data_IF_539133228536
#
_entry.id   IF_539133228536
#
_cell.length_a   1.000
_cell.length_b   1.000
_cell.length_c   1.000
_cell.angle_alpha   90.00
_cell.angle_beta   90.00
_cell.angle_gamma   90.00
#
_symmetry.space_group_name_H-M   'P 1'
#
loop_
_entity.id
_entity.type
_entity.pdbx_description
1 polymer ?
#
# COMPACT_ATOMS: atom_id res chain seq x y z
N UNK A 1 -1.58 2.90 -21.92
CA UNK A 1 -1.36 4.68 -22.47
C UNK A 1 -2.08 4.91 -20.80
N UNK A 2 -1.30 5.58 -20.13
CA UNK A 2 -1.55 5.88 -18.84
C UNK A 2 -2.19 7.61 -19.22
N UNK A 3 -3.30 7.99 -18.79
CA UNK A 3 -4.00 9.15 -18.65
C UNK A 3 -3.91 10.01 -17.54
N UNK A 4 -3.21 11.07 -17.39
CA UNK A 4 -2.86 11.87 -16.64
C UNK A 4 -4.03 13.15 -16.35
N UNK A 5 -4.84 12.58 -15.43
CA UNK A 5 -6.45 13.89 -15.52
C UNK A 5 -5.87 14.66 -14.59
N UNK A 6 -5.39 15.53 -14.29
CA UNK A 6 -5.39 17.20 -14.08
C UNK A 6 -6.77 17.56 -13.52
N UNK A 7 -7.43 17.33 -12.52
CA UNK A 7 -8.49 17.76 -12.32
C UNK A 7 -8.08 19.61 -11.31
N UNK A 8 -8.81 20.55 -11.95
CA UNK A 8 -7.58 21.95 -11.62
C UNK A 8 -9.02 22.19 -10.10
N UNK A 9 -8.58 21.91 -9.61
CA UNK A 9 -9.54 22.71 -8.03
C UNK A 9 -9.28 23.95 -7.66
N UNK A 10 -10.23 25.23 -8.24
CA UNK A 10 -10.33 26.48 -7.89
C UNK A 10 -10.74 26.74 -6.47
N UNK A 11 -10.51 26.75 -4.58
CA UNK A 11 -10.92 27.98 -4.38
C UNK A 11 -10.26 29.33 -4.04
N UNK A 12 -11.64 29.88 -3.89
CA UNK A 12 -11.53 31.67 -3.61
C UNK A 12 -11.43 31.46 -2.17
N UNK A 13 -10.61 32.30 -2.06
CA UNK A 13 -10.27 32.70 -0.13
C UNK A 13 -9.99 34.10 -0.05
N UNK A 14 -10.65 35.07 1.03
CA UNK A 14 -10.15 36.29 1.19
C UNK A 14 -9.59 36.37 2.33
N UNK A 15 -8.07 36.66 2.49
CA UNK A 15 -7.48 36.72 3.56
C UNK A 15 -7.01 38.44 3.82
N UNK A 16 -7.43 39.03 4.68
CA UNK A 16 -6.81 40.86 4.48
C UNK A 16 -7.43 41.71 3.60
N UNK A 17 -8.41 41.35 2.97
CA UNK A 17 -9.13 42.34 1.88
C UNK A 17 -8.41 41.88 0.57
N UNK A 18 -7.27 40.96 0.56
CA UNK A 18 -7.09 40.73 -0.75
C UNK A 18 -7.53 38.89 -1.15
N UNK A 19 -7.86 39.03 -2.70
CA UNK A 19 -8.52 37.88 -2.94
C UNK A 19 -7.37 37.04 -3.49
N UNK A 20 -6.99 36.15 -2.34
CA UNK A 20 -6.47 35.10 -3.17
C UNK A 20 -7.02 33.82 -4.03
N UNK A 21 -6.07 32.91 -5.20
CA UNK A 21 -7.07 31.64 -6.02
C UNK A 21 -5.60 30.58 -5.32
N UNK A 22 -6.02 29.93 -4.73
CA UNK A 22 -5.69 28.61 -4.13
C UNK A 22 -5.97 27.31 -5.15
N UNK A 23 -4.68 26.92 -5.80
CA UNK A 23 -4.45 25.82 -7.08
C UNK A 23 -4.38 24.12 -6.43
N UNK A 24 -5.43 23.51 -6.18
CA UNK A 24 -4.66 22.61 -5.68
C UNK A 24 -5.08 21.60 -6.98
N UNK A 25 -3.52 20.62 -7.62
CA UNK A 25 -3.44 19.74 -7.96
C UNK A 25 -3.29 18.31 -7.63
N UNK A 26 -4.39 17.74 -7.93
CA UNK A 26 -4.83 16.08 -7.50
C UNK A 26 -4.36 15.54 -9.00
N UNK A 27 -3.06 14.46 -8.89
CA UNK A 27 -3.33 13.92 -9.62
C UNK A 27 -3.45 12.27 -9.18
N UNK A 28 -4.97 12.10 -9.97
CA UNK A 28 -5.43 11.15 -10.00
C UNK A 28 -5.28 10.32 -11.11
N UNK A 29 -4.70 9.38 -11.24
CA UNK A 29 -4.05 8.11 -11.82
C UNK A 29 -5.73 7.28 -12.29
N UNK A 30 -6.52 8.14 -13.11
CA UNK A 30 -7.72 7.34 -13.46
C UNK A 30 -7.19 6.40 -14.20
N UNK A 31 -7.96 5.15 -13.97
CA UNK A 31 -7.77 4.17 -15.06
C UNK A 31 -8.73 4.16 -15.77
N UNK A 32 -8.93 4.00 -16.74
CA UNK A 32 -10.19 4.04 -17.78
C UNK A 32 -10.10 2.89 -18.38
N UNK A 33 -10.72 1.60 -17.86
CA UNK A 33 -11.38 0.53 -17.64
C UNK A 33 -12.41 0.17 -17.41
N UNK A 34 -13.04 -1.27 -18.17
CA UNK A 34 -14.69 -1.86 -17.57
C UNK A 34 -14.18 -2.84 -16.99
N UNK A 35 -14.74 -2.88 -15.74
CA UNK A 35 -14.76 -4.41 -14.58
C UNK A 35 -15.14 -5.19 -15.34
N UNK A 36 -14.21 -6.78 -15.54
CA UNK A 36 -14.84 -7.95 -16.09
C UNK A 36 -14.76 -8.68 -15.38
N UNK A 37 -15.13 -10.28 -16.03
CA UNK A 37 -15.14 -11.12 -15.56
C UNK A 37 -14.21 -12.04 -16.15
N UNK A 38 -13.08 -12.78 -15.99
CA UNK A 38 -11.95 -13.17 -16.82
C UNK A 38 -12.40 -15.01 -16.30
N UNK A 39 -12.30 -15.62 -17.57
CA UNK A 39 -13.10 -17.22 -16.89
C UNK A 39 -12.19 -18.05 -17.28
N UNK A 40 -11.87 -18.93 -16.99
CA UNK A 40 -10.74 -20.07 -17.48
C UNK A 40 -11.24 -21.11 -16.56
N UNK A 41 -10.96 -22.54 -17.15
CA UNK A 41 -10.75 -24.01 -16.56
C UNK A 41 -9.46 -24.10 -15.52
N UNK A 42 -9.91 -23.77 -14.26
CA UNK A 42 -9.07 -23.83 -13.07
C UNK A 42 -9.69 -24.28 -11.78
N UNK A 43 -8.56 -24.54 -11.15
CA UNK A 43 -8.60 -24.67 -9.71
C UNK A 43 -7.64 -23.96 -8.81
N UNK A 44 -7.76 -23.84 -7.68
CA UNK A 44 -7.44 -22.73 -6.55
C UNK A 44 -6.62 -23.53 -5.68
N UNK A 45 -5.67 -23.99 -5.37
CA UNK A 45 -4.82 -24.93 -4.12
C UNK A 45 -4.48 -24.29 -3.40
N UNK A 46 -4.41 -23.59 -2.48
CA UNK A 46 -4.14 -22.63 -1.13
C UNK A 46 -5.58 -23.18 -0.26
N UNK A 47 -6.64 -23.40 -0.63
CA UNK A 47 -7.63 -23.54 0.41
C UNK A 47 -8.28 -25.24 -0.23
N UNK A 48 -8.85 -25.89 0.72
CA UNK A 48 -9.37 -26.88 0.76
C UNK A 48 -11.08 -26.94 -0.01
N UNK A 49 -11.05 -27.27 -1.16
CA UNK A 49 -12.17 -26.40 -1.68
C UNK A 49 -13.34 -27.37 -1.13
N UNK A 50 -12.65 -28.56 -1.60
CA UNK A 50 -13.89 -29.87 -0.82
C UNK A 50 -14.43 -29.69 0.21
N UNK A 51 -14.08 -29.35 1.60
CA UNK A 51 -14.27 -28.73 2.78
C UNK A 51 -14.75 -27.66 2.28
N UNK A 52 -14.99 -26.68 1.80
CA UNK A 52 -15.11 -25.40 1.58
C UNK A 52 -16.24 -25.09 0.66
N UNK A 53 -16.93 -26.28 -0.09
CA UNK A 53 -17.63 -26.90 -0.53
C UNK A 53 -18.78 -27.76 -0.37
N UNK A 54 -18.78 -28.54 0.61
CA UNK A 54 -19.57 -29.38 1.19
C UNK A 54 -20.77 -29.19 1.43
N UNK A 55 -21.18 -27.91 2.23
CA UNK A 55 -22.33 -27.11 2.69
C UNK A 55 -22.75 -26.10 1.66
N UNK A 56 -22.15 -26.04 0.03
CA UNK A 56 -22.82 -25.26 -0.65
C UNK A 56 -23.73 -25.88 -1.48
N UNK A 57 -25.05 -24.98 -1.84
CA UNK A 57 -25.83 -25.39 -2.61
C UNK A 57 -25.67 -24.96 -3.86
N UNK A 58 -25.84 -26.16 -4.95
CA UNK A 58 -25.16 -25.94 -6.52
C UNK A 58 -26.34 -24.34 -6.80
N UNK A 59 -25.42 -24.14 -8.03
CA UNK A 59 -26.08 -22.41 -8.20
C UNK A 59 -25.68 -22.19 -10.05
N UNK A 60 -25.73 -21.78 -10.82
CA UNK A 60 -25.92 -21.71 -12.26
C UNK A 60 -24.40 -20.74 -12.34
N UNK A 61 -24.04 -21.18 -13.45
CA UNK A 61 -22.63 -20.97 -13.88
C UNK A 61 -22.63 -19.44 -14.13
N UNK A 62 -23.39 -18.48 -14.69
CA UNK A 62 -23.69 -16.93 -14.71
C UNK A 62 -23.94 -16.31 -13.27
N UNK A 63 -25.18 -17.11 -12.51
CA UNK A 63 -25.34 -16.70 -10.85
C UNK A 63 -24.09 -16.65 -10.30
N UNK A 64 -23.17 -17.55 -9.98
CA UNK A 64 -21.69 -17.77 -9.49
C UNK A 64 -20.81 -16.13 -10.24
N UNK A 65 -20.67 -16.16 -11.26
CA UNK A 65 -19.70 -14.99 -11.83
C UNK A 65 -20.74 -13.54 -11.58
N UNK A 66 -21.81 -13.61 -11.87
CA UNK A 66 -22.68 -12.42 -11.92
C UNK A 66 -22.19 -11.72 -10.38
N UNK A 67 -22.68 -13.03 -9.43
CA UNK A 67 -22.83 -12.75 -7.69
C UNK A 67 -21.42 -11.73 -7.13
N UNK A 68 -20.26 -12.62 -7.21
CA UNK A 68 -18.88 -11.99 -7.72
C UNK A 68 -18.59 -10.51 -8.38
N UNK A 69 -19.19 -10.43 -9.67
CA UNK A 69 -19.46 -9.38 -10.57
C UNK A 69 -19.81 -8.30 -9.85
N UNK A 70 -21.19 -8.38 -9.14
CA UNK A 70 -21.64 -7.41 -8.02
C UNK A 70 -20.62 -7.02 -6.94
N UNK A 71 -20.18 -8.34 -6.36
CA UNK A 71 -20.20 -7.87 -4.71
C UNK A 71 -18.52 -6.93 -4.84
N UNK A 72 -18.67 -5.75 -3.95
CA UNK A 72 -17.38 -5.07 -4.72
C UNK A 72 -16.19 -5.29 -4.28
N UNK A 73 -16.16 -6.42 -2.90
CA UNK A 73 -15.06 -6.95 -2.68
C UNK A 73 -14.68 -7.91 -2.97
N UNK A 74 -15.20 -8.73 -3.84
CA UNK A 74 -14.91 -10.35 -4.52
C UNK A 74 -13.91 -9.89 -5.52
N UNK A 75 -13.11 -10.91 -5.42
CA UNK A 75 -11.60 -11.05 -6.15
C UNK A 75 -11.35 -12.41 -7.06
N UNK A 76 -12.15 -13.12 -7.05
CA UNK A 76 -12.26 -14.62 -7.61
C UNK A 76 -13.32 -15.21 -7.06
N UNK A 77 -13.73 -16.30 -8.31
CA UNK A 77 -14.90 -17.13 -7.77
C UNK A 77 -14.15 -18.34 -7.88
N UNK A 78 -14.35 -19.58 -7.45
CA UNK A 78 -14.22 -20.65 -7.79
C UNK A 78 -15.59 -21.77 -8.18
N UNK A 79 -15.60 -22.31 -8.90
CA UNK A 79 -16.92 -23.42 -9.46
C UNK A 79 -16.03 -24.95 -9.39
N UNK A 80 -17.00 -25.81 -8.43
CA UNK A 80 -16.56 -27.13 -8.83
C UNK A 80 -17.59 -27.81 -10.10
N UNK A 81 -17.52 -28.96 -10.35
CA UNK A 81 -18.09 -29.61 -11.50
C UNK A 81 -19.37 -30.06 -10.79
N UNK A 82 -19.90 -30.21 -9.69
CA UNK A 82 -20.83 -30.39 -9.14
C UNK A 82 -22.05 -28.70 -9.37
N UNK A 83 -21.37 -27.81 -9.59
CA UNK A 83 -21.93 -26.58 -9.67
C UNK A 83 -21.89 -25.47 -8.30
N UNK A 84 -20.88 -26.28 -7.46
CA UNK A 84 -21.32 -25.28 -5.78
C UNK A 84 -19.92 -24.27 -6.19
N UNK A 85 -20.17 -22.79 -5.88
CA UNK A 85 -19.57 -21.78 -6.12
C UNK A 85 -18.63 -21.20 -4.77
N UNK A 86 -17.41 -20.92 -4.44
CA UNK A 86 -16.86 -20.81 -3.59
C UNK A 86 -16.41 -18.93 -4.17
N UNK A 87 -16.62 -17.83 -3.59
CA UNK A 87 -16.15 -16.69 -4.04
C UNK A 87 -14.92 -15.94 -2.64
N UNK A 88 -14.16 -15.68 -3.48
CA UNK A 88 -12.56 -15.30 -2.54
C UNK A 88 -12.76 -13.57 -2.31
N UNK A 89 -12.84 -13.14 -1.25
CA UNK A 89 -12.85 -11.81 -0.49
C UNK A 89 -11.57 -11.12 -0.60
N UNK A 90 -11.06 -9.81 -1.06
CA UNK A 90 -10.58 -9.08 -0.64
C UNK A 90 -9.69 -8.94 0.12
N UNK A 91 -10.51 -8.44 1.28
CA UNK A 91 -10.29 -8.31 3.00
C UNK A 91 -9.91 -9.31 3.22
N UNK A 92 -10.47 -11.16 3.06
CA UNK A 92 -9.57 -11.75 3.68
C UNK A 92 -8.64 -12.56 3.11
N UNK A 93 -8.62 -12.37 1.57
CA UNK A 93 -7.53 -13.31 1.19
C UNK A 93 -6.19 -12.57 0.76
N UNK A 94 -5.20 -13.00 1.63
CA UNK A 94 -3.68 -12.42 1.52
C UNK A 94 -2.86 -13.27 0.36
N UNK A 95 -3.26 -14.07 -0.20
CA UNK A 95 -2.48 -15.26 -1.45
C UNK A 95 -3.18 -15.90 -2.07
N UNK A 96 -3.45 -16.58 -3.11
CA UNK A 96 -3.98 -17.28 -4.29
C UNK A 96 -3.14 -18.35 -5.02
N UNK A 97 -3.29 -19.02 -5.08
CA UNK A 97 -2.31 -19.96 -6.13
C UNK A 97 -3.94 -20.24 -7.09
N UNK A 98 -3.76 -20.21 -8.23
CA UNK A 98 -4.78 -21.10 -9.55
C UNK A 98 -4.04 -21.27 -10.55
N UNK A 99 -4.30 -23.07 -10.61
CA UNK A 99 -3.63 -23.39 -11.82
C UNK A 99 -4.74 -23.96 -12.61
N UNK A 100 -4.32 -23.72 -14.15
CA UNK A 100 -5.16 -24.02 -15.42
C UNK A 100 -5.78 -25.86 -15.24
N UNK A 101 -6.51 -26.03 -15.68
CA UNK A 101 -7.24 -27.31 -15.71
C UNK A 101 -7.54 -27.68 -16.92
N UNK A 102 -7.88 -28.93 -17.25
CA UNK A 102 -8.82 -29.60 -18.41
C UNK A 102 -10.39 -28.75 -18.33
N UNK A 103 -10.64 -29.13 -19.30
CA UNK A 103 -12.16 -28.71 -19.82
C UNK A 103 -13.09 -29.92 -19.03
N UNK A 104 -12.73 -31.07 -19.13
CA UNK A 104 -12.80 -32.50 -18.84
C UNK A 104 -13.23 -32.58 -17.31
N UNK A 105 -12.50 -32.05 -16.69
CA UNK A 105 -12.81 -31.57 -14.83
C UNK A 105 -13.84 -31.14 -14.66
N UNK A 106 -14.18 -30.44 -15.37
CA UNK A 106 -15.29 -29.55 -14.78
C UNK A 106 -15.29 -28.26 -14.11
N UNK A 107 -13.93 -28.30 -13.83
CA UNK A 107 -13.43 -27.07 -12.96
C UNK A 107 -13.43 -25.44 -13.59
N UNK A 108 -14.03 -24.62 -13.05
CA UNK A 108 -13.97 -23.49 -13.81
C UNK A 108 -13.17 -21.81 -12.51
N UNK A 109 -12.98 -21.35 -12.81
CA UNK A 109 -12.19 -20.02 -12.34
C UNK A 109 -12.56 -19.12 -13.11
N UNK A 110 -13.12 -17.83 -11.83
CA UNK A 110 -13.36 -16.76 -12.73
C UNK A 110 -12.67 -15.43 -12.03
N UNK A 111 -11.49 -14.74 -12.90
CA UNK A 111 -11.21 -13.43 -11.82
C UNK A 111 -11.63 -12.20 -12.23
N UNK A 112 -12.03 -11.52 -11.51
CA UNK A 112 -12.59 -9.96 -11.06
C UNK A 112 -11.03 -8.91 -11.65
N UNK A 113 -11.35 -8.43 -12.98
CA UNK A 113 -10.52 -7.70 -13.16
C UNK A 113 -10.95 -6.56 -13.94
N UNK A 114 -10.26 -5.61 -14.41
CA UNK A 114 -10.02 -4.29 -15.38
C UNK A 114 -9.53 -4.15 -16.61
N UNK A 115 -10.39 -4.18 -17.84
CA UNK A 115 -9.29 -4.67 -19.05
C UNK A 115 -9.81 -2.89 -19.40
N UNK A 116 -8.16 -2.31 -20.23
CA UNK A 116 -8.57 -1.01 -20.85
C UNK A 116 -9.15 -0.92 -22.02
N UNK A 117 -9.20 -2.50 -22.62
CA UNK A 117 -9.49 -2.28 -24.23
C UNK A 117 -11.24 -2.46 -23.80
N UNK A 118 -11.65 -1.64 -25.22
CA UNK A 118 -13.51 -2.16 -25.51
C UNK A 118 -13.06 -3.53 -25.97
N UNK A 119 -12.35 -3.96 -26.73
CA UNK A 119 -11.72 -5.60 -26.95
C UNK A 119 -11.53 -6.54 -26.19
N UNK A 120 -11.40 -7.54 -26.25
CA UNK A 120 -11.19 -8.92 -25.42
C UNK A 120 -9.46 -9.18 -25.80
N UNK A 121 -8.91 -9.02 -24.86
CA UNK A 121 -7.24 -9.37 -25.35
C UNK A 121 -6.91 -10.79 -25.74
N UNK A 122 -5.82 -11.25 -26.49
CA UNK A 122 -5.85 -12.45 -26.68
C UNK A 122 -5.02 -13.01 -25.28
N UNK A 123 -5.58 -14.67 -25.27
CA UNK A 123 -5.31 -14.68 -23.73
C UNK A 123 -3.53 -14.62 -22.93
N UNK A 124 -2.87 -14.94 -24.08
CA UNK A 124 -1.41 -14.97 -23.77
C UNK A 124 -0.91 -13.71 -23.30
N UNK A 125 -1.77 -12.39 -23.48
CA UNK A 125 -1.79 -11.02 -23.40
C UNK A 125 -2.33 -10.33 -22.53
N UNK A 126 -3.10 -10.98 -21.81
CA UNK A 126 -4.11 -10.23 -20.66
C UNK A 126 -3.58 -10.33 -19.58
N UNK A 127 -2.99 -8.88 -19.17
CA UNK A 127 -2.61 -8.48 -17.28
C UNK A 127 -3.85 -8.30 -16.55
N UNK A 128 -3.76 -10.09 -15.68
CA UNK A 128 -4.73 -9.77 -14.51
C UNK A 128 -4.39 -8.92 -13.86
N UNK A 129 -5.51 -7.72 -13.41
CA UNK A 129 -5.35 -6.99 -12.39
C UNK A 129 -6.93 -7.17 -11.53
N UNK A 130 -6.14 -7.34 -9.73
CA UNK A 130 -7.09 -6.98 -8.92
C UNK A 130 -7.15 -5.54 -8.25
N UNK A 131 -8.35 -4.88 -9.01
CA UNK A 131 -8.88 -3.14 -8.36
C UNK A 131 -9.62 -2.31 -7.16
N UNK A 132 -9.50 -3.99 -6.68
CA UNK A 132 -10.02 -3.65 -4.67
C UNK A 132 -8.97 -3.26 -4.27
N UNK A 133 -9.44 -2.00 -3.96
CA UNK A 133 -8.11 -1.38 -2.80
C UNK A 133 -7.99 -0.29 -3.53
N UNK A 134 -6.81 0.71 -3.04
CA UNK A 134 -6.02 1.69 -3.14
C UNK A 134 -5.17 1.65 -4.37
N UNK A 135 -4.29 0.45 -4.54
CA UNK A 135 -3.60 0.31 -5.80
C UNK A 135 -3.88 -1.17 -6.29
N UNK A 136 -3.58 -1.02 -7.80
CA UNK A 136 -4.80 -2.21 -8.20
C UNK A 136 -3.30 -3.26 -7.91
N UNK A 137 -3.57 -4.76 -8.20
CA UNK A 137 -2.61 -5.74 -7.38
C UNK A 137 -2.60 -6.67 -8.32
N UNK A 138 -1.05 -6.84 -9.30
CA UNK A 138 -1.34 -7.96 -10.48
C UNK A 138 -1.52 -9.46 -9.89
N UNK A 139 -1.92 -10.12 -11.07
CA UNK A 139 -2.03 -11.61 -10.56
C UNK A 139 -0.77 -11.91 -11.96
N UNK A 140 0.46 -12.54 -11.39
CA UNK A 140 1.66 -13.21 -12.07
C UNK A 140 1.46 -14.61 -12.36
N UNK A 141 1.81 -14.62 -13.78
CA UNK A 141 1.18 -15.78 -14.48
C UNK A 141 2.36 -16.35 -14.82
N UNK A 142 2.85 -17.68 -14.76
CA UNK A 142 3.96 -18.46 -14.48
C UNK A 142 3.61 -19.99 -14.93
N UNK A 143 3.64 -19.60 -16.68
CA UNK A 143 2.96 -20.89 -17.12
C UNK A 143 1.45 -21.18 -16.91
N UNK A 144 1.01 -22.28 -16.94
CA UNK A 144 -0.36 -22.48 -16.53
C UNK A 144 -0.49 -22.04 -14.56
N UNK A 145 0.42 -21.13 -14.04
CA UNK A 145 0.07 -21.08 -12.85
C UNK A 145 -0.10 -20.06 -12.69
N UNK A 146 -1.42 -18.64 -11.86
CA UNK A 146 -1.48 -17.39 -11.70
C UNK A 146 -1.37 -17.57 -9.97
N UNK A 147 -0.71 -16.40 -9.45
CA UNK A 147 -0.34 -16.46 -8.20
C UNK A 147 -0.98 -14.67 -7.94
N UNK A 148 -1.65 -14.48 -6.67
CA UNK A 148 -1.69 -13.49 -6.39
C UNK A 148 -1.04 -13.30 -5.12
N UNK A 149 -0.45 -12.48 -4.69
CA UNK A 149 0.02 -12.18 -3.09
C UNK A 149 -0.55 -10.53 -2.74
N UNK A 150 -0.61 -10.51 -1.77
CA UNK A 150 -1.17 -8.87 -1.11
C UNK A 150 -0.50 -8.65 0.21
N UNK A 151 -0.67 -7.26 0.77
CA UNK A 151 -0.51 -7.16 2.23
C UNK A 151 -1.81 -7.41 3.24
N UNK A 152 -1.50 -7.67 4.12
CA UNK A 152 -2.57 -7.64 5.19
C UNK A 152 -3.52 -6.74 5.03
N UNK A 153 -5.13 -6.71 4.46
CA UNK A 153 -5.93 -5.78 4.52
C UNK A 153 -5.77 -5.13 3.47
N UNK A 154 -5.70 -3.83 3.59
CA UNK A 154 -5.53 -2.20 2.88
C UNK A 154 -4.03 -1.92 2.93
N UNK A 155 -3.21 -2.18 3.96
CA UNK A 155 -2.01 -2.18 3.31
C UNK A 155 -1.23 -1.81 2.40
N UNK A 156 -0.52 -0.38 2.50
CA UNK A 156 -0.15 0.47 0.78
C UNK A 156 1.65 -0.58 0.80
N UNK A 157 1.46 -1.35 -0.92
CA UNK A 157 2.56 -2.39 -1.27
C UNK A 157 3.15 -1.59 -1.89
N UNK A 158 4.76 -1.64 -1.81
CA UNK A 158 5.77 -0.95 -2.67
C UNK A 158 6.56 -2.24 -2.90
N UNK A 159 6.63 -2.25 -4.20
CA UNK A 159 8.78 -2.72 -4.64
C UNK A 159 8.96 -1.75 -4.81
N UNK A 160 10.18 -2.15 -4.20
CA UNK A 160 12.03 -1.25 -4.05
C UNK A 160 12.57 -2.21 -5.43
N UNK A 161 13.76 -0.93 -5.51
CA UNK A 161 14.49 -0.74 -6.73
C UNK A 161 15.66 -2.52 -6.60
N UNK A 162 15.21 -2.65 -4.87
CA UNK A 162 16.63 -3.65 -5.04
C UNK A 162 15.45 -5.06 -4.78
N UNK A 163 14.25 -4.88 -5.31
CA UNK A 163 13.18 -5.82 -5.45
C UNK A 163 12.58 -6.24 -3.91
N UNK A 164 12.85 -5.98 -3.31
CA UNK A 164 12.00 -6.07 -1.61
C UNK A 164 10.90 -5.33 -1.39
N UNK A 165 9.50 -6.48 -1.70
CA UNK A 165 8.12 -5.65 -1.33
C UNK A 165 8.33 -5.90 0.03
N UNK A 166 7.56 -4.21 0.09
CA UNK A 166 7.34 -3.58 1.79
C UNK A 166 5.63 -3.44 1.69
N UNK A 167 5.41 -4.02 2.82
CA UNK A 167 3.72 -3.01 3.02
C UNK A 167 3.82 -2.54 4.38
N UNK A 168 3.37 -1.40 3.95
CA UNK A 168 3.38 0.33 5.21
C UNK A 168 1.83 0.40 5.01
N UNK A 169 2.17 0.56 6.55
CA UNK A 169 0.28 1.34 7.16
C UNK A 169 0.71 2.57 8.11
N UNK A 170 0.46 3.92 8.29
CA UNK A 170 0.01 4.84 9.01
C UNK A 170 -1.09 4.76 9.77
N UNK A 171 -0.56 4.96 10.96
CA UNK A 171 -1.25 4.98 12.08
C UNK A 171 -1.62 6.32 13.11
N UNK A 172 -2.20 7.19 13.25
CA UNK A 172 -2.69 8.47 13.58
C UNK A 172 -3.08 8.29 15.15
N UNK A 173 -2.19 7.93 16.21
CA UNK A 173 -1.88 7.98 17.32
C UNK A 173 -0.56 9.04 17.63
N UNK A 174 -0.57 9.32 19.15
CA UNK A 174 -0.17 10.31 19.68
C UNK A 174 0.70 9.84 20.27
N UNK A 175 2.09 9.18 19.71
CA UNK A 175 3.07 8.75 20.92
C UNK A 175 4.44 9.75 20.08
N UNK A 176 5.04 9.95 21.58
CA UNK A 176 6.04 10.91 21.89
C UNK A 176 7.17 10.97 22.12
N UNK A 177 7.94 8.80 22.09
CA UNK A 177 9.02 8.86 21.65
C UNK A 177 9.15 7.91 20.59
N UNK A 178 10.36 7.43 20.06
CA UNK A 178 10.45 6.48 18.87
C UNK A 178 10.64 5.22 19.54
N UNK A 179 10.80 5.06 20.88
CA UNK A 179 11.17 3.92 21.39
C UNK A 179 9.42 3.04 21.60
N UNK A 180 8.65 4.03 21.78
CA UNK A 180 7.32 3.99 21.75
C UNK A 180 6.42 3.45 20.73
N UNK A 181 7.10 3.89 19.92
CA UNK A 181 6.60 4.10 18.01
C UNK A 181 7.07 2.52 18.03
N UNK A 182 8.14 2.31 18.14
CA UNK A 182 9.01 0.92 18.04
C UNK A 182 7.88 -0.32 18.04
N UNK A 183 7.92 -0.13 19.95
CA UNK A 183 6.77 -0.92 20.52
C UNK A 183 6.11 -0.81 19.95
N UNK A 184 5.01 0.13 19.68
CA UNK A 184 3.57 -0.20 19.67
C UNK A 184 3.39 -1.14 18.21
N UNK A 185 4.48 -0.43 17.14
CA UNK A 185 4.19 -1.48 15.76
C UNK A 185 4.59 -3.00 16.09
N UNK A 186 5.10 -3.24 17.03
CA UNK A 186 5.16 -4.66 17.28
C UNK A 186 3.65 -5.56 18.29
N UNK A 187 3.22 -4.22 19.21
CA UNK A 187 2.12 -4.70 19.99
C UNK A 187 1.06 -4.93 18.83
N UNK A 188 0.75 -4.22 17.52
CA UNK A 188 -0.02 -4.45 16.31
C UNK A 188 -0.21 -5.63 15.86
N UNK A 189 0.73 -6.52 15.59
CA UNK A 189 1.04 -7.73 15.08
C UNK A 189 2.26 -8.26 14.76
N UNK A 190 3.42 -7.67 15.65
CA UNK A 190 4.68 -8.17 15.01
C UNK A 190 5.59 -7.37 14.06
N UNK A 191 4.96 -6.10 13.82
CA UNK A 191 5.19 -5.37 12.53
C UNK A 191 6.45 -4.45 13.72
N UNK A 192 7.31 -4.03 12.28
CA UNK A 192 8.48 -2.90 12.57
C UNK A 192 8.07 -1.66 12.55
N UNK A 193 8.11 -0.76 13.14
CA UNK A 193 8.29 0.77 12.47
C UNK A 193 9.41 0.81 11.07
N UNK A 194 8.88 1.12 10.49
CA UNK A 194 9.23 1.05 9.05
C UNK A 194 10.03 2.62 8.82
N UNK A 195 11.04 2.19 8.46
CA UNK A 195 12.16 2.63 7.35
C UNK A 195 11.33 3.63 5.47
N UNK A 196 12.09 4.37 4.86
CA UNK A 196 11.68 5.13 3.79
C UNK A 196 12.53 5.07 3.29
N UNK A 197 12.57 4.44 2.01
CA UNK A 197 13.89 4.05 0.37
C UNK A 197 13.34 4.79 -0.76
N UNK A 198 11.80 5.50 -1.35
CA UNK A 198 11.41 6.18 -2.57
C UNK A 198 11.00 7.26 -1.70
N UNK A 199 10.92 7.89 -2.74
CA UNK A 199 10.03 9.49 -3.37
C UNK A 199 8.33 9.12 -2.29
N UNK A 200 8.29 8.26 -3.50
CA UNK A 200 6.48 7.98 -3.40
C UNK A 200 6.32 7.51 -1.90
N UNK A 201 7.39 6.67 -1.14
CA UNK A 201 6.78 5.88 -0.16
C UNK A 201 6.74 7.11 0.59
N UNK A 202 7.74 8.10 0.95
CA UNK A 202 7.52 9.62 1.56
C UNK A 202 6.24 10.35 1.56
N UNK A 203 6.12 10.54 -0.26
CA UNK A 203 5.10 11.01 -0.47
C UNK A 203 4.07 10.84 -0.03
N UNK A 204 3.41 9.68 -0.02
CA UNK A 204 2.62 8.68 0.61
C UNK A 204 2.17 9.04 1.98
N UNK A 205 3.45 8.75 2.97
CA UNK A 205 3.56 9.24 4.24
C UNK A 205 3.04 10.33 5.04
N UNK A 206 3.46 11.60 3.78
CA UNK A 206 3.12 13.03 4.11
C UNK A 206 1.62 13.02 3.93
N UNK A 207 1.49 12.71 2.61
CA UNK A 207 -0.12 12.83 2.68
C UNK A 207 -1.16 12.04 3.56
N UNK A 208 -0.09 11.27 4.20
CA UNK A 208 -1.61 11.03 4.97
C UNK A 208 -2.04 11.85 6.37
N UNK A 209 -1.20 12.90 6.63
CA UNK A 209 -1.39 14.00 7.22
C UNK A 209 -2.90 14.64 7.23
N UNK A 210 -3.23 14.98 8.67
CA UNK A 210 -4.41 15.66 8.59
C UNK A 210 -4.17 17.34 7.95
N UNK A 211 -4.88 18.39 7.41
CA UNK A 211 -4.69 19.64 7.68
C UNK A 211 -4.68 20.50 8.71
N UNK A 212 -5.36 19.71 10.03
CA UNK A 212 -5.21 20.55 11.01
C UNK A 212 -4.30 20.10 11.78
N UNK A 213 -3.46 19.20 10.95
CA UNK A 213 -1.68 19.38 12.05
C UNK A 213 -1.15 20.41 11.31
N UNK A 214 -0.60 20.77 12.93
CA UNK A 214 0.45 22.26 12.44
C UNK A 214 1.99 21.54 11.59
N UNK A 215 2.48 22.19 10.73
CA UNK A 215 3.44 21.45 9.62
C UNK A 215 4.76 21.23 9.98
N UNK A 216 4.86 21.26 11.67
CA UNK A 216 5.73 20.16 11.90
C UNK A 216 5.46 18.71 12.19
N UNK A 217 3.67 18.69 12.52
CA UNK A 217 3.50 17.13 12.92
C UNK A 217 3.52 16.22 11.82
N UNK A 218 3.72 15.49 12.26
CA UNK A 218 3.76 14.12 11.31
C UNK A 218 3.40 12.46 11.89
N UNK A 219 4.80 11.82 11.26
CA UNK A 219 4.83 10.13 11.63
C UNK A 219 5.80 9.93 11.97
N UNK A 220 6.51 9.63 12.72
CA UNK A 220 7.96 8.47 13.28
C UNK A 220 7.75 7.26 12.09
N UNK A 221 9.07 7.34 12.21
CA UNK A 221 9.44 6.57 10.72
C UNK A 221 11.02 5.98 11.68
N UNK A 222 11.35 4.64 11.23
CA UNK A 222 12.22 3.77 11.91
C UNK A 222 13.76 4.33 11.46
N UNK A 223 14.06 5.70 12.04
CA UNK A 223 15.78 6.12 11.49
C UNK A 223 16.01 6.78 13.31
N UNK A 224 17.38 6.14 13.48
CA UNK A 224 18.09 6.78 14.82
C UNK A 224 19.60 7.18 14.52
N UNK A 225 20.10 8.45 14.64
CA UNK A 225 21.42 9.11 14.07
C UNK A 225 21.82 7.94 14.84
N UNK A 226 22.98 7.73 14.28
CA UNK A 226 24.33 7.04 14.62
C UNK A 226 25.17 7.97 16.26
N UNK A 227 25.37 7.09 16.84
CA UNK A 227 25.91 7.88 18.17
C UNK A 227 27.25 8.74 17.79
N UNK A 228 28.03 8.09 17.15
CA UNK A 228 29.21 8.58 16.57
C UNK A 228 28.79 9.86 15.57
N UNK A 229 27.85 10.14 15.16
CA UNK A 229 27.42 10.96 14.50
C UNK A 229 26.12 11.99 15.39
N UNK A 230 25.88 12.15 16.33
CA UNK A 230 24.68 12.87 16.95
C UNK A 230 25.49 14.52 17.48
N UNK A 231 24.06 15.12 17.40
CA UNK A 231 24.71 16.54 17.17
C UNK A 231 25.19 17.11 16.08
N UNK A 232 25.44 16.20 14.76
CA UNK A 232 25.75 16.57 13.69
C UNK A 232 24.69 16.58 12.45
N UNK A 233 24.72 17.60 11.15
CA UNK A 233 23.99 17.68 10.18
C UNK A 233 24.82 16.85 9.21
N UNK A 234 24.55 15.28 9.49
CA UNK A 234 24.69 13.95 8.85
C UNK A 234 23.64 13.23 8.36
N UNK A 235 23.84 11.95 7.60
CA UNK A 235 22.70 11.47 7.41
C UNK A 235 23.09 9.66 7.81
N UNK A 236 23.90 9.30 8.63
CA UNK A 236 24.01 8.12 8.80
C UNK A 236 23.14 8.06 10.15
N UNK A 237 22.12 7.27 9.44
CA UNK A 237 20.94 6.70 10.34
C UNK A 237 20.58 4.97 10.79
N UNK A 238 20.82 4.32 11.70
CA UNK A 238 20.44 3.07 11.88
C UNK A 238 19.24 2.85 11.66
N UNK A 239 18.92 1.89 10.54
CA UNK A 239 17.45 1.92 10.82
C UNK A 239 17.58 -0.19 10.40
N UNK A 240 16.60 -0.41 11.68
CA UNK A 240 16.36 -1.92 12.42
C UNK A 240 15.48 -2.59 11.90
N UNK A 241 14.68 -2.40 10.76
CA UNK A 241 12.88 -3.08 10.71
C UNK A 241 13.90 -4.45 9.69
N UNK A 242 14.88 -4.39 9.44
CA UNK A 242 15.52 -5.34 8.80
C UNK A 242 15.55 -5.95 7.33
N UNK A 243 14.69 -4.84 6.70
CA UNK A 243 14.52 -5.02 5.27
C UNK A 243 14.89 -3.31 4.75
N UNK A 244 14.67 -2.21 5.22
CA UNK A 244 15.20 -1.39 4.69
C UNK A 244 16.78 -0.85 4.87
N UNK A 245 16.89 -0.73 3.24
CA UNK A 245 18.52 -0.30 3.32
C UNK A 245 18.51 1.25 3.42
N UNK A 246 19.48 1.85 3.90
CA UNK A 246 19.80 3.39 3.92
C UNK A 246 20.69 3.70 2.92
N UNK A 247 19.92 4.93 2.30
CA UNK A 247 20.10 5.75 1.20
C UNK A 247 20.51 7.00 1.71
N UNK A 248 22.04 7.16 1.70
CA UNK A 248 22.21 8.69 2.47
C UNK A 248 21.74 9.76 1.62
N UNK A 249 21.71 9.77 -0.10
CA UNK A 249 21.90 10.70 -0.83
C UNK A 249 20.56 11.07 -0.57
N UNK A 250 19.36 9.98 -0.66
CA UNK A 250 17.72 10.12 -0.35
C UNK A 250 17.62 10.92 0.61
N UNK A 251 18.21 10.20 1.97
CA UNK A 251 17.81 11.57 3.00
C UNK A 251 18.59 12.70 3.25
N UNK A 252 19.86 12.94 2.30
CA UNK A 252 20.38 14.21 2.51
C UNK A 252 19.39 15.19 1.35
N UNK A 253 18.56 14.59 0.33
CA UNK A 253 17.79 15.47 0.04
C UNK A 253 16.49 15.86 0.13
N UNK A 254 15.78 14.92 0.72
CA UNK A 254 14.66 15.15 1.64
C UNK A 254 14.59 15.15 3.23
N UNK A 255 15.51 15.24 3.84
CA UNK A 255 15.69 16.05 5.16
C UNK A 255 15.98 16.89 5.22
N UNK A 256 15.30 18.09 6.24
CA UNK A 256 16.20 19.01 6.93
C UNK A 256 16.73 18.70 8.13
N UNK A 257 18.06 18.81 8.04
CA UNK A 257 19.03 18.02 9.41
C UNK A 257 19.82 19.23 10.13
N UNK A 258 19.29 19.18 11.59
CA UNK A 258 20.25 20.15 11.98
C UNK A 258 21.29 19.34 13.20
N UNK A 259 21.26 18.23 13.13
CA UNK A 259 21.95 17.04 14.27
C UNK A 259 21.22 17.53 16.34
N UNK A 260 21.23 19.14 15.94
CA UNK A 260 20.55 19.81 17.27
C UNK A 260 19.92 21.15 17.44
N UNK A 261 19.15 21.53 18.32
CA UNK A 261 18.22 22.44 18.17
C UNK A 261 18.12 23.33 19.69
N UNK A 262 19.18 24.19 19.37
CA UNK A 262 18.80 24.95 21.14
C UNK A 262 19.31 24.05 22.45
N UNK A 263 20.62 23.38 21.59
CA UNK A 263 21.06 22.29 22.77
C UNK A 263 20.38 20.84 22.88
N UNK A 264 19.34 20.83 22.22
CA UNK A 264 18.70 19.35 22.15
C UNK A 264 18.97 18.70 21.32
N UNK A 265 19.22 17.69 21.64
CA UNK A 265 19.95 16.72 20.48
C UNK A 265 18.68 16.00 19.68
N UNK A 266 19.10 16.18 18.41
CA UNK A 266 17.65 15.60 17.31
C UNK A 266 18.25 14.59 16.46
N UNK A 267 18.25 13.51 16.82
CA UNK A 267 18.85 12.28 16.24
C UNK A 267 17.74 10.96 15.46
N UNK A 268 16.35 11.91 15.47
CA UNK A 268 15.48 10.71 15.28
C UNK A 268 14.48 11.12 14.28
N UNK A 269 14.23 10.65 13.39
CA UNK A 269 13.56 11.37 11.97
C UNK A 269 11.70 10.94 12.36
N UNK A 270 11.08 12.32 11.45
CA UNK A 270 9.46 12.48 11.48
C UNK A 270 9.64 13.42 9.98
N UNK A 271 8.19 12.19 9.71
CA UNK A 271 8.03 12.38 8.67
C UNK A 271 6.91 13.63 8.17
N UNK A 272 7.26 15.15 8.06
CA UNK A 272 6.38 16.09 8.37
C UNK A 272 7.47 17.24 7.76
N UNK A 273 6.25 18.29 7.12
CA UNK A 273 6.73 19.62 6.50
C UNK A 273 7.93 20.59 7.22
N UNK A 274 9.07 20.36 6.94
CA UNK A 274 9.97 20.49 7.88
C UNK A 274 10.49 21.58 7.15
N UNK A 275 10.52 21.89 6.01
CA UNK A 275 10.84 23.26 5.14
C UNK A 275 10.70 22.82 3.87
N UNK A 276 10.59 24.19 2.95
CA UNK A 276 10.11 24.09 1.68
C UNK A 276 10.91 22.77 1.04
N UNK A 277 10.44 21.89 0.77
CA UNK A 277 10.86 20.78 0.03
C UNK A 277 11.57 20.10 0.58
N UNK A 278 11.29 19.76 1.76
CA UNK A 278 11.78 18.95 2.73
C UNK A 278 10.86 18.41 3.51
N UNK A 279 10.86 17.27 3.59
CA UNK A 279 9.75 16.36 3.85
C UNK A 279 10.22 15.31 5.18
N UNK A 280 11.05 15.76 5.54
CA UNK A 280 11.54 14.61 6.91
C UNK A 280 12.71 15.94 7.91
N UNK A 281 12.36 15.70 9.12
CA UNK A 281 12.92 17.01 10.30
C UNK A 281 13.48 15.76 10.66
N UNK A 282 14.72 15.95 11.29
CA UNK A 282 15.19 15.68 12.43
C UNK A 282 14.81 15.93 13.89
N UNK A 283 14.50 15.49 14.49
CA UNK A 283 14.30 15.92 15.71
C UNK A 283 14.33 15.10 17.40
N UNK A 284 13.89 15.74 18.68
CA UNK A 284 14.32 14.88 19.49
C UNK A 284 13.82 13.12 20.08
N UNK A 285 14.59 12.15 20.07
CA UNK A 285 13.90 11.09 20.37
C UNK A 285 12.68 10.84 21.11
N UNK A 286 12.50 11.28 22.45
CA UNK A 286 11.72 11.31 23.48
C UNK A 286 10.77 13.20 23.28
N UNK A 287 10.03 12.49 24.16
CA UNK A 287 8.78 14.01 24.73
C UNK A 287 8.26 14.92 23.51
N UNK A 288 8.41 14.29 22.34
CA UNK A 288 8.10 15.15 21.16
C UNK A 288 6.57 15.34 20.93
N UNK A 289 6.06 16.45 21.18
CA UNK A 289 4.53 16.74 21.02
C UNK A 289 3.70 16.44 19.45
N UNK A 290 4.63 17.00 18.74
CA UNK A 290 4.22 17.02 17.37
C UNK A 290 4.31 15.59 16.53
N UNK A 291 5.02 14.80 17.15
CA UNK A 291 4.53 12.94 17.10
C UNK A 291 3.23 12.95 16.61
N UNK A 292 2.47 12.99 16.02
CA UNK A 292 1.05 12.14 15.69
C UNK A 292 0.29 11.20 15.34
N UNK A 293 1.54 10.26 14.91
CA UNK A 293 1.21 8.69 14.56
C UNK A 293 2.86 8.41 14.00
N UNK A 294 2.69 7.07 13.34
CA UNK A 294 3.70 6.48 13.31
C UNK A 294 3.96 5.47 12.05
N UNK A 295 4.84 5.09 11.72
CA UNK A 295 4.33 4.14 10.49
C UNK A 295 5.19 2.86 10.75
N UNK A 296 3.92 1.46 10.79
CA UNK A 296 4.73 0.43 10.68
C UNK A 296 4.49 -0.37 9.06
N UNK A 297 5.93 -1.24 8.85
CA UNK A 297 6.06 -2.13 7.89
C UNK A 297 6.33 -3.69 8.16
N UNK A 298 6.13 -4.20 7.38
CA UNK A 298 6.87 -5.54 7.12
C UNK A 298 7.11 -5.94 5.56
N UNK A 299 8.25 -6.75 5.60
CA UNK A 299 8.75 -7.23 4.56
C UNK A 299 7.71 -8.16 3.61
N UNK A 300 7.08 -8.47 2.70
CA UNK A 300 6.26 -9.55 2.23
C UNK A 300 7.65 -10.34 1.38
N UNK A 301 7.32 -11.66 1.74
CA UNK A 301 8.06 -13.23 1.66
C UNK A 301 7.40 -14.21 1.08
#
# INVERSE_FOLDING_TARGET
MKFVVLILLASIGCVNGEMNFYFYFHCLVLYPGQQKMMKIFGKVLDVDLDEVTIGLEPVSNFKCVDDCFQTDGCILVFMNSGGKCFSFDFNSTKKLTVVETKREEGLMVAFKTRFLLDQCPAYDDMDLLVTVGEDPIPWIKNGNMYTFEKCVRDWKMYTRENGVTVCMQTFKEEIYSLVNAIKRCDELGGYKLTGVQSKEELQWIFDRRTSTWHKNSGFWINAKRLEEYSRMNDTHFNITDGYTTLDQEFYRKFADLSGSNIGIIEDCLLVCNAAPGFLINDIQCSDYTYAKGFVCGYQLV
#
